data_IF_145450089212
#
_entry.id   IF_145450089212
#
_cell.length_a   1.000
_cell.length_b   1.000
_cell.length_c   1.000
_cell.angle_alpha   90.00
_cell.angle_beta   90.00
_cell.angle_gamma   90.00
#
_symmetry.space_group_name_H-M   'P 1'
#
loop_
_entity.id
_entity.type
_entity.pdbx_description
1 polymer ?
#
# COMPACT_ATOMS: atom_id res chain seq x y z
N UNK A 1 15.66 3.89 22.59
CA UNK A 1 14.52 4.80 22.41
C UNK A 1 13.14 4.35 21.43
N UNK A 2 11.91 4.79 21.77
CA UNK A 2 11.05 4.47 21.44
C UNK A 2 10.69 5.57 19.99
N UNK A 3 10.62 5.32 18.56
CA UNK A 3 10.49 6.10 17.87
C UNK A 3 8.89 6.12 17.68
N UNK A 4 8.22 7.08 18.19
CA UNK A 4 6.95 7.68 18.27
C UNK A 4 6.32 7.73 17.38
N UNK A 5 7.07 8.39 16.15
CA UNK A 5 6.97 8.63 14.80
C UNK A 5 6.35 7.51 14.02
N UNK A 6 7.38 5.92 14.01
CA UNK A 6 7.03 5.58 13.56
C UNK A 6 5.90 4.31 13.97
N UNK A 7 5.67 4.46 14.94
CA UNK A 7 4.53 3.70 15.75
C UNK A 7 3.27 4.45 15.64
N UNK A 8 3.60 5.77 15.29
CA UNK A 8 1.74 6.71 14.94
C UNK A 8 1.85 6.38 13.44
N UNK A 9 2.72 6.32 12.81
CA UNK A 9 2.38 6.12 11.18
C UNK A 9 1.83 4.42 10.70
N UNK A 10 2.50 4.03 11.39
CA UNK A 10 2.07 2.85 11.50
C UNK A 10 0.51 2.47 11.95
N UNK A 11 -0.37 3.06 13.00
CA UNK A 11 -1.47 3.30 13.19
C UNK A 11 -2.33 4.09 12.52
N UNK A 12 -1.77 5.03 11.49
CA UNK A 12 -2.46 6.01 11.09
C UNK A 12 -2.94 4.96 10.03
N UNK A 13 -1.97 4.37 9.24
CA UNK A 13 -2.28 3.10 8.26
C UNK A 13 -3.56 2.77 8.27
N UNK A 14 -3.43 2.24 9.50
CA UNK A 14 -4.30 0.96 9.89
C UNK A 14 -5.61 1.61 9.73
N UNK A 15 -5.60 2.82 11.01
CA UNK A 15 -6.98 3.33 10.92
C UNK A 15 -7.76 4.10 9.48
N UNK A 16 -6.79 4.40 9.07
CA UNK A 16 -7.35 4.72 6.98
C UNK A 16 -7.94 3.65 6.94
N UNK A 17 -7.15 2.18 6.46
CA UNK A 17 -7.36 1.26 6.18
C UNK A 17 -8.63 0.79 7.14
N UNK A 18 -9.08 0.76 8.35
CA UNK A 18 -10.23 0.48 8.87
C UNK A 18 -11.43 1.05 8.56
N UNK A 19 -10.93 2.43 8.53
CA UNK A 19 -12.20 3.32 8.16
C UNK A 19 -12.72 2.82 6.78
N UNK A 20 -11.79 2.94 5.63
CA UNK A 20 -12.20 2.74 4.28
C UNK A 20 -13.11 1.78 4.56
N UNK A 21 -13.00 0.48 4.96
CA UNK A 21 -13.66 -0.83 5.08
C UNK A 21 -14.77 -1.04 5.69
N UNK A 22 -14.89 0.54 6.67
CA UNK A 22 -16.24 -0.13 7.37
C UNK A 22 -17.02 0.80 6.32
N UNK A 23 -16.61 1.92 5.72
CA UNK A 23 -17.56 2.94 4.40
C UNK A 23 -18.24 1.40 3.13
N UNK A 24 -17.13 0.72 2.77
CA UNK A 24 -17.46 -0.37 1.96
C UNK A 24 -18.29 -1.30 2.40
N UNK A 25 -17.99 -1.69 3.70
CA UNK A 25 -19.12 -2.87 4.34
C UNK A 25 -20.44 -2.32 4.21
N UNK A 26 -20.98 -0.79 4.71
CA UNK A 26 -21.95 -0.30 4.60
C UNK A 26 -22.50 0.15 2.98
N UNK A 27 -21.62 0.13 2.71
CA UNK A 27 -22.22 0.16 0.61
C UNK A 27 -22.74 -1.62 0.60
N UNK A 28 -21.78 -2.75 1.22
CA UNK A 28 -22.29 -3.62 0.87
C UNK A 28 -24.00 -4.20 1.39
N UNK A 29 -24.22 -3.77 2.65
CA UNK A 29 -25.09 -4.09 3.19
C UNK A 29 -26.21 -3.19 2.57
N UNK A 30 -26.23 -2.32 2.00
CA UNK A 30 -27.22 -1.68 0.98
C UNK A 30 -27.80 -2.38 -0.20
N UNK A 31 -26.64 -3.37 -0.84
CA UNK A 31 -27.34 -3.86 -2.03
C UNK A 31 -28.01 -5.11 -2.49
N UNK A 32 -28.78 -5.11 -0.99
CA UNK A 32 -29.39 -5.85 -0.92
C UNK A 32 -30.87 -6.36 -1.57
N UNK A 33 -30.58 -4.90 -2.85
CA UNK A 33 -32.60 -5.15 -3.13
C UNK A 33 -32.79 -5.59 -3.92
N UNK A 34 -33.59 -6.63 -4.30
CA UNK A 34 -33.84 -6.89 -5.56
C UNK A 34 -33.39 -8.02 -6.79
N UNK A 35 -31.95 -8.48 -6.30
CA UNK A 35 -31.33 -9.51 -7.51
C UNK A 35 -31.45 -11.39 -6.67
N UNK A 36 -31.15 -11.47 -8.04
CA UNK A 36 -30.93 -13.13 -7.91
C UNK A 36 -29.67 -13.51 -7.34
N UNK A 37 -29.22 -14.60 -6.69
CA UNK A 37 -27.89 -15.19 -5.55
C UNK A 37 -27.32 -14.98 -6.93
N UNK A 38 -27.03 -15.50 -8.00
CA UNK A 38 -26.58 -15.09 -8.78
C UNK A 38 -25.73 -13.93 -9.49
N UNK A 39 -27.00 -12.87 -9.57
CA UNK A 39 -26.41 -11.43 -10.20
C UNK A 39 -25.94 -10.67 -8.56
N UNK A 40 -26.45 -11.17 -7.28
CA UNK A 40 -25.96 -10.56 -5.95
C UNK A 40 -24.50 -10.90 -6.21
N UNK A 41 -24.36 -12.25 -6.26
CA UNK A 41 -22.69 -12.94 -6.09
C UNK A 41 -21.78 -12.22 -7.22
N UNK A 42 -22.19 -11.70 -8.45
CA UNK A 42 -21.71 -11.51 -9.33
C UNK A 42 -21.16 -9.79 -9.20
N UNK A 43 -21.98 -9.20 -9.31
CA UNK A 43 -22.13 -7.71 -8.94
C UNK A 43 -21.29 -7.55 -7.22
N UNK A 44 -20.99 -8.65 -6.66
CA UNK A 44 -20.17 -8.27 -5.28
C UNK A 44 -18.64 -8.38 -5.60
N UNK A 45 -18.24 -9.43 -6.67
CA UNK A 45 -17.20 -9.97 -6.96
C UNK A 45 -16.92 -8.63 -7.85
N UNK A 46 -17.53 -7.75 -8.94
CA UNK A 46 -16.72 -6.88 -9.40
C UNK A 46 -17.28 -5.29 -8.78
N UNK A 47 -17.82 -5.60 -7.77
CA UNK A 47 -17.30 -4.44 -6.37
C UNK A 47 -15.77 -4.32 -5.88
N UNK A 48 -15.44 -5.76 -5.48
CA UNK A 48 -14.33 -5.98 -4.71
C UNK A 48 -13.49 -5.82 -6.04
N UNK A 49 -13.18 -6.32 -6.97
CA UNK A 49 -12.72 -5.85 -8.04
C UNK A 49 -12.33 -4.07 -8.33
N UNK A 50 -13.34 -3.41 -8.35
CA UNK A 50 -13.45 -2.03 -8.60
C UNK A 50 -12.60 -1.33 -6.98
N UNK A 51 -12.76 -1.71 -6.53
CA UNK A 51 -12.19 -1.64 -5.16
C UNK A 51 -10.63 -1.57 -5.03
N UNK A 52 -9.99 -2.71 -5.18
CA UNK A 52 -9.00 -3.12 -5.55
C UNK A 52 -8.08 -1.74 -6.82
N UNK A 53 -8.82 -1.89 -7.94
CA UNK A 53 -8.50 -0.77 -8.54
C UNK A 53 -8.37 0.51 -8.38
N UNK A 54 -9.53 0.61 -7.62
CA UNK A 54 -9.38 2.39 -7.19
C UNK A 54 -8.53 3.01 -6.31
N UNK A 55 -8.23 1.64 -5.05
CA UNK A 55 -7.37 1.69 -3.88
C UNK A 55 -5.71 1.76 -4.85
N UNK A 56 -5.80 0.89 -5.83
CA UNK A 56 -4.09 1.00 -6.62
C UNK A 56 -3.57 2.26 -7.36
N UNK A 57 -4.67 2.69 -7.70
CA UNK A 57 -5.13 3.88 -8.29
C UNK A 57 -4.17 5.23 -8.14
N UNK A 58 -4.83 4.80 -6.32
CA UNK A 58 -4.30 6.40 -5.54
C UNK A 58 -3.61 6.61 -4.74
N UNK A 59 -2.58 5.31 -5.11
CA UNK A 59 -0.62 5.38 -4.37
C UNK A 59 0.05 6.13 -5.06
N UNK A 60 0.84 6.49 -4.51
CA UNK A 60 2.10 7.35 -4.99
C UNK A 60 3.08 6.83 -5.94
N UNK A 61 3.34 7.66 -6.71
CA UNK A 61 4.13 6.65 -7.67
C UNK A 61 5.16 5.37 -7.51
N UNK A 62 6.25 6.46 -6.32
CA UNK A 62 7.08 4.61 -5.84
C UNK A 62 6.41 3.43 -6.02
N UNK A 63 5.28 3.22 -5.49
CA UNK A 63 4.95 2.16 -5.14
C UNK A 63 3.68 1.51 -6.95
N UNK A 64 4.20 2.15 -8.00
CA UNK A 64 4.55 1.86 -9.57
C UNK A 64 4.38 0.23 -9.86
N UNK A 65 5.88 -0.11 -9.51
CA UNK A 65 6.30 -1.54 -9.53
C UNK A 65 4.99 -2.30 -9.31
N UNK A 66 5.05 -2.14 -7.60
CA UNK A 66 4.05 -3.37 -7.10
C UNK A 66 2.26 -3.05 -7.75
N UNK A 67 2.04 -1.89 -7.96
CA UNK A 67 0.77 -1.59 -8.58
C UNK A 67 0.82 -2.31 -9.64
N UNK A 68 1.66 -2.62 -10.81
CA UNK A 68 1.88 -3.14 -11.92
C UNK A 68 1.79 -4.90 -12.25
N UNK A 69 2.75 -5.50 -10.91
CA UNK A 69 2.62 -6.48 -10.38
C UNK A 69 1.43 -7.03 -9.99
N UNK A 70 0.42 -6.31 -9.24
CA UNK A 70 -0.21 -6.97 -8.88
C UNK A 70 -1.79 -6.74 -9.59
N UNK A 71 -1.71 -6.27 -10.76
CA UNK A 71 -2.45 -5.71 -11.91
C UNK A 71 -2.56 -6.90 -12.76
N UNK A 72 -1.20 -7.16 -13.16
CA UNK A 72 -0.82 -8.46 -14.27
C UNK A 72 -1.52 -9.41 -13.99
N UNK A 73 -1.76 -9.95 -12.39
CA UNK A 73 -2.17 -11.18 -11.94
C UNK A 73 -3.34 -11.74 -12.74
N UNK A 74 -2.91 -13.18 -12.94
CA UNK A 74 -4.61 -13.66 -13.93
C UNK A 74 -5.82 -13.54 -12.73
N UNK A 75 -5.42 -13.53 -11.79
CA UNK A 75 -6.71 -13.19 -10.88
C UNK A 75 -6.32 -12.35 -9.87
N UNK A 76 -7.18 -11.12 -9.58
CA UNK A 76 -6.86 -9.94 -8.99
C UNK A 76 -7.12 -10.32 -7.52
N UNK A 77 -6.14 -10.03 -6.39
CA UNK A 77 -5.82 -10.46 -4.92
C UNK A 77 -7.27 -10.01 -4.75
N UNK A 78 -7.80 -10.69 -3.26
CA UNK A 78 -8.14 -9.37 -2.34
C UNK A 78 -7.82 -8.30 -2.03
N UNK A 79 -8.48 -7.08 -1.56
CA UNK A 79 -8.26 -6.15 -0.63
C UNK A 79 -6.93 -5.74 0.21
N UNK A 80 -6.95 -7.03 1.40
CA UNK A 80 -6.32 -7.63 2.58
C UNK A 80 -5.55 -8.02 1.79
N UNK A 81 -4.45 -8.53 1.22
CA UNK A 81 -3.32 -9.20 0.49
C UNK A 81 -2.92 -8.33 -0.16
N UNK A 82 -3.84 -7.24 -1.07
CA UNK A 82 -2.68 -6.52 -1.37
C UNK A 82 -2.96 -4.73 -0.53
N UNK A 83 -3.18 -4.91 0.42
CA UNK A 83 -2.76 -3.63 1.63
C UNK A 83 -1.56 -4.93 2.22
N UNK A 84 -1.17 -5.69 2.62
CA UNK A 84 -0.50 -6.37 3.41
C UNK A 84 0.97 -6.23 2.44
N UNK A 85 0.76 -6.74 0.84
CA UNK A 85 1.63 -6.32 0.11
C UNK A 85 2.47 -4.70 0.26
N UNK A 86 1.60 -3.85 0.23
CA UNK A 86 1.97 -2.63 0.05
C UNK A 86 2.64 -1.93 1.50
N UNK A 87 2.34 -2.88 2.75
CA UNK A 87 3.10 -2.13 3.69
C UNK A 87 4.63 -3.18 3.91
N UNK A 88 4.46 -4.13 3.10
CA UNK A 88 5.31 -4.61 2.93
C UNK A 88 6.60 -4.03 2.11
N UNK A 89 6.56 -3.65 0.98
CA UNK A 89 6.94 -2.51 0.33
C UNK A 89 7.03 -1.49 0.88
N UNK A 90 6.25 -0.90 1.48
CA UNK A 90 6.79 0.49 2.26
C UNK A 90 7.80 0.06 2.86
N UNK A 91 7.81 -0.97 3.82
CA UNK A 91 8.82 -0.85 4.62
C UNK A 91 10.04 -1.30 3.96
N UNK A 92 9.90 -1.98 2.70
CA UNK A 92 11.16 -2.23 1.75
C UNK A 92 11.96 -0.74 1.37
N UNK A 93 11.40 -0.06 0.54
CA UNK A 93 11.16 1.02 0.29
C UNK A 93 11.99 2.19 1.60
N UNK A 94 11.61 2.19 2.62
CA UNK A 94 12.19 2.88 3.73
C UNK A 94 13.32 2.81 3.95
N UNK A 95 13.68 1.22 4.14
CA UNK A 95 14.71 0.49 4.18
C UNK A 95 15.99 0.82 3.32
N UNK A 96 15.74 0.34 2.06
CA UNK A 96 16.72 1.36 0.84
C UNK A 96 17.05 2.60 1.16
N UNK A 97 16.01 3.15 1.43
CA UNK A 97 16.61 4.75 1.12
C UNK A 97 17.58 5.24 2.88
N UNK A 98 17.34 4.31 3.81
CA UNK A 98 18.09 4.88 4.49
C UNK A 98 19.54 4.00 4.26
N UNK A 99 19.87 2.89 3.74
CA UNK A 99 21.00 2.39 3.22
C UNK A 99 21.30 3.45 1.90
N UNK A 100 20.90 3.60 0.88
CA UNK A 100 21.45 4.98 0.31
C UNK A 100 22.21 6.01 0.86
N UNK A 101 21.41 6.73 1.83
CA UNK A 101 21.95 7.40 2.42
C UNK A 101 23.34 7.76 3.43
N UNK A 102 22.85 6.17 4.16
CA UNK A 102 24.95 5.84 4.67
C UNK A 102 25.94 5.78 3.61
N UNK A 103 25.40 5.36 2.83
CA UNK A 103 26.51 4.80 1.52
C UNK A 103 26.86 6.09 1.01
N UNK A 104 25.90 7.67 0.81
CA UNK A 104 26.62 8.65 -0.03
C UNK A 104 27.14 9.18 1.47
N UNK A 105 26.57 9.49 2.98
CA UNK A 105 27.67 10.11 3.71
C UNK A 105 28.81 9.79 3.94
N UNK A 106 29.12 8.48 3.81
CA UNK A 106 30.55 8.01 3.57
C UNK A 106 31.36 8.26 2.40
N UNK A 107 30.85 8.17 1.30
CA UNK A 107 31.69 8.40 -0.15
C UNK A 107 32.28 9.80 -0.20
N UNK A 108 30.95 11.03 0.67
CA UNK A 108 31.42 12.23 0.83
C UNK A 108 32.45 12.48 1.87
N UNK A 109 32.08 11.73 2.71
CA UNK A 109 33.30 12.09 3.93
C UNK A 109 35.00 11.27 3.27
N UNK A 110 34.87 10.50 2.65
CA UNK A 110 36.46 10.17 2.05
C UNK A 110 36.67 10.68 0.65
N UNK A 111 36.16 11.73 0.46
CA UNK A 111 36.37 12.79 -0.89
C UNK A 111 36.77 14.05 0.05
N UNK A 112 36.39 14.41 1.31
CA UNK A 112 36.84 15.35 1.97
C UNK A 112 37.75 15.87 2.52
N UNK A 113 37.95 14.37 3.36
CA UNK A 113 39.33 14.35 4.12
C UNK A 113 40.62 13.45 2.83
N UNK A 114 40.88 14.45 1.50
CA UNK A 114 41.58 13.94 0.64
C UNK A 114 42.61 15.43 0.43
N UNK A 115 41.73 16.74 0.88
CA UNK A 115 42.49 18.07 0.49
C UNK A 115 43.35 18.71 1.46
N UNK A 116 44.17 18.36 2.22
CA UNK A 116 45.42 18.42 2.60
C UNK A 116 46.47 18.55 1.82
N UNK A 117 46.54 20.21 1.14
CA UNK A 117 47.61 20.27 0.35
C UNK A 117 48.42 21.96 0.03
#
# INVERSE_FOLDING_TARGET
>A
MFNLAAEMWKHLKKSYYSGLMAIWSEQDQSFGGNLSYTGFKEGMLERKKTRVFQFLMKLRPDFNPIKANILNRETLPNIDVVFGELIREETYINTLASMDSSYTINATMYTTKGTYK
#
